data_IF_938507013432
#
_entry.id   IF_938507013432
#
_cell.length_a   1.000
_cell.length_b   1.000
_cell.length_c   1.000
_cell.angle_alpha   90.00
_cell.angle_beta   90.00
_cell.angle_gamma   90.00
#
_symmetry.space_group_name_H-M   'P 1'
#
loop_
_entity.id
_entity.type
_entity.pdbx_description
1 polymer ?
#
# COMPACT_ATOMS: atom_id res chain seq x y z
N UNK A 1 -4.91 -9.47 21.75
CA UNK A 1 -5.94 -8.29 20.76
C UNK A 1 -4.54 -7.76 19.61
N UNK A 2 -4.92 -7.83 18.77
CA UNK A 2 -4.30 -6.98 17.75
C UNK A 2 -4.08 -5.53 17.86
N UNK A 3 -2.98 -5.20 18.17
CA UNK A 3 -2.73 -3.72 18.08
C UNK A 3 -1.85 -2.99 16.99
N UNK A 4 -2.00 -1.92 16.73
CA UNK A 4 -1.95 -1.47 15.69
C UNK A 4 -1.32 0.17 15.42
N UNK A 5 0.28 0.42 14.89
CA UNK A 5 -0.20 1.87 14.83
C UNK A 5 -0.03 2.61 13.39
N UNK A 6 -1.02 3.30 13.41
CA UNK A 6 -1.35 4.48 11.86
C UNK A 6 -0.71 5.49 11.92
N UNK A 7 -0.09 5.78 10.89
CA UNK A 7 0.42 7.28 10.43
C UNK A 7 -0.48 7.50 9.53
N UNK A 8 -0.74 8.65 9.61
CA UNK A 8 -1.57 9.29 8.38
C UNK A 8 -0.60 11.01 7.87
N UNK A 9 -0.76 10.76 6.70
CA UNK A 9 -0.18 12.08 6.11
C UNK A 9 -1.27 12.62 5.21
N UNK A 10 -1.39 13.79 5.50
CA UNK A 10 -2.07 14.49 4.61
C UNK A 10 -1.74 15.87 3.62
N UNK A 11 -1.94 15.99 2.04
CA UNK A 11 -1.29 17.08 1.41
C UNK A 11 -0.86 18.45 2.09
N UNK A 12 -1.88 18.30 3.15
CA UNK A 12 -1.21 19.42 3.32
C UNK A 12 -0.12 19.95 4.88
N UNK A 13 0.45 18.99 4.82
CA UNK A 13 1.50 18.52 5.76
C UNK A 13 2.75 19.21 5.20
N UNK A 14 3.44 19.84 5.81
CA UNK A 14 4.75 20.18 5.70
C UNK A 14 6.38 19.56 6.13
N UNK A 15 5.91 18.79 7.19
CA UNK A 15 7.08 18.22 7.40
C UNK A 15 6.52 17.16 8.41
N UNK A 16 7.39 16.16 8.52
CA UNK A 16 6.75 14.73 9.42
C UNK A 16 6.70 15.07 10.98
N UNK A 17 6.36 16.09 11.65
CA UNK A 17 6.24 16.76 12.76
C UNK A 17 4.55 17.05 13.24
N UNK A 18 4.17 16.82 11.88
CA UNK A 18 2.56 17.25 11.51
C UNK A 18 1.34 15.61 10.99
N UNK A 19 2.50 14.90 11.43
CA UNK A 19 1.37 13.51 11.19
C UNK A 19 1.21 13.17 11.72
N UNK A 20 -0.30 12.39 11.55
CA UNK A 20 -1.42 12.13 12.54
C UNK A 20 -1.03 10.55 12.76
N UNK A 21 -0.43 10.40 14.35
CA UNK A 21 -0.05 9.10 14.78
C UNK A 21 -1.51 8.50 15.13
N UNK A 22 -1.93 7.50 15.11
CA UNK A 22 -3.06 6.84 15.90
C UNK A 22 -3.06 5.54 16.54
N UNK A 23 -2.96 5.54 17.40
CA UNK A 23 -2.41 3.68 18.34
C UNK A 23 -3.99 3.17 18.54
N UNK A 24 -4.38 2.19 17.75
CA UNK A 24 -5.70 1.66 17.37
C UNK A 24 -5.54 -0.10 18.08
N UNK A 25 -6.63 -0.38 18.70
CA UNK A 25 -6.56 -2.22 19.41
C UNK A 25 -7.38 -2.97 18.76
N UNK A 26 -7.78 -2.44 17.38
CA UNK A 26 -8.44 -3.94 16.73
C UNK A 26 -8.51 -3.38 15.15
N UNK A 27 -8.62 -4.47 14.64
CA UNK A 27 -8.46 -4.41 12.70
C UNK A 27 -9.23 -3.48 12.23
N UNK A 28 -10.73 -3.54 12.93
CA UNK A 28 -11.65 -2.91 12.83
C UNK A 28 -11.72 -1.40 12.63
N UNK A 29 -11.14 -0.47 13.81
CA UNK A 29 -10.46 0.49 13.96
C UNK A 29 -9.54 0.59 12.74
N UNK A 30 -8.73 0.13 12.35
CA UNK A 30 -8.07 0.32 11.55
C UNK A 30 -8.21 0.36 9.72
N UNK A 31 -9.48 -0.12 9.71
CA UNK A 31 -10.64 -0.23 8.78
C UNK A 31 -11.43 0.90 8.71
N UNK A 32 -11.64 1.59 10.12
CA UNK A 32 -12.78 2.65 9.91
C UNK A 32 -12.25 3.93 9.94
N UNK A 33 -10.72 3.68 10.30
CA UNK A 33 -9.67 4.73 9.95
C UNK A 33 -9.07 5.42 8.48
N UNK A 34 -9.12 4.12 7.81
CA UNK A 34 -8.78 4.50 6.52
C UNK A 34 -9.81 4.64 5.51
N UNK A 35 -10.85 4.20 5.89
CA UNK A 35 -12.77 4.43 5.10
C UNK A 35 -12.62 6.00 5.55
N UNK A 36 -11.90 6.74 6.86
CA UNK A 36 -12.18 8.23 7.18
C UNK A 36 -11.54 9.06 6.31
N UNK A 37 -10.51 8.67 5.28
CA UNK A 37 -9.33 9.59 5.25
C UNK A 37 -10.07 9.97 3.74
N UNK A 38 -11.17 10.07 3.51
CA UNK A 38 -11.98 10.79 2.09
C UNK A 38 -11.09 11.15 0.94
N UNK A 39 -10.48 9.70 0.44
CA UNK A 39 -9.71 9.55 -0.52
C UNK A 39 -9.46 10.23 -2.15
N UNK A 40 -10.93 10.54 -2.38
CA UNK A 40 -11.35 11.38 -3.03
C UNK A 40 -11.19 13.38 -3.05
N UNK A 41 -11.15 13.62 -1.77
CA UNK A 41 -11.21 15.19 -2.08
C UNK A 41 -9.15 15.02 -1.56
N UNK A 42 -8.83 14.20 -1.08
CA UNK A 42 -7.17 14.15 -1.20
C UNK A 42 -6.45 13.92 -2.34
N UNK A 43 -7.55 13.32 -3.49
CA UNK A 43 -7.14 13.47 -4.91
C UNK A 43 -6.84 14.54 -5.14
N UNK A 44 -8.13 15.52 -5.20
CA UNK A 44 -8.75 16.85 -5.63
C UNK A 44 -7.32 17.91 -5.06
N UNK A 45 -7.15 17.74 -3.87
CA UNK A 45 -6.27 18.83 -3.07
C UNK A 45 -4.60 18.33 -3.79
N UNK A 46 -3.97 16.63 -3.84
CA UNK A 46 -2.81 16.38 -4.42
C UNK A 46 -2.48 17.45 -5.99
N UNK A 47 -4.00 17.71 -6.65
CA UNK A 47 -3.57 17.88 -8.32
C UNK A 47 -3.46 19.86 -8.13
N UNK A 48 -3.79 20.25 -6.73
CA UNK A 48 -3.51 21.44 -7.07
C UNK A 48 -2.35 21.91 -5.41
N UNK A 49 -2.00 21.22 -5.39
CA UNK A 49 -1.06 20.98 -4.25
C UNK A 49 0.46 20.00 -5.07
N UNK A 50 1.22 20.67 -5.93
CA UNK A 50 2.50 19.76 -6.40
C UNK A 50 3.28 19.47 -5.76
N UNK A 51 3.82 18.47 -6.05
CA UNK A 51 5.11 17.57 -4.92
C UNK A 51 4.58 17.52 -3.61
N UNK A 52 3.36 17.51 -3.06
CA UNK A 52 2.76 16.77 -1.90
C UNK A 52 2.25 14.83 -2.21
N UNK A 53 2.53 14.34 -0.91
CA UNK A 53 1.32 13.11 -1.18
C UNK A 53 0.19 12.97 0.11
N UNK A 54 -0.09 12.11 -0.24
CA UNK A 54 -1.18 11.59 0.98
C UNK A 54 -0.79 10.07 1.17
N UNK A 55 -0.94 9.57 2.54
CA UNK A 55 -0.87 8.53 2.66
C UNK A 55 -1.44 7.83 3.97
N UNK A 56 -2.03 6.50 4.13
CA UNK A 56 -1.92 5.88 5.37
C UNK A 56 -1.02 5.06 5.04
N UNK A 57 -0.41 4.67 6.56
CA UNK A 57 0.81 3.78 6.88
C UNK A 57 0.07 3.36 8.27
N UNK A 58 0.34 1.69 8.33
CA UNK A 58 0.22 1.01 9.52
C UNK A 58 0.74 0.15 9.46
N UNK A 59 1.38 -0.27 10.87
CA UNK A 59 2.28 -1.00 11.36
C UNK A 59 1.62 -1.98 12.54
N UNK A 60 2.65 -3.13 12.32
CA UNK A 60 2.15 -4.12 13.20
C UNK A 60 2.70 -4.31 14.32
N UNK A 61 3.00 -3.85 15.77
CA UNK A 61 4.32 -3.74 16.58
C UNK A 61 5.05 -4.75 16.81
N UNK A 62 4.02 -6.08 16.78
CA UNK A 62 4.29 -7.65 17.36
C UNK A 62 5.37 -8.21 16.17
N UNK A 63 5.06 -8.08 15.11
CA UNK A 63 5.80 -8.34 14.02
C UNK A 63 7.29 -7.27 13.44
N UNK A 64 6.85 -5.49 13.70
CA UNK A 64 7.56 -4.79 13.12
C UNK A 64 7.27 -4.73 11.39
N UNK A 65 5.94 -5.10 11.39
CA UNK A 65 6.28 -4.85 9.81
C UNK A 65 5.10 -3.93 9.52
N UNK A 66 5.06 -3.56 8.24
CA UNK A 66 4.43 -2.16 7.89
C UNK A 66 3.99 -2.40 6.29
N UNK A 67 2.89 -1.86 5.77
CA UNK A 67 2.46 -1.18 4.86
C UNK A 67 1.96 0.41 4.70
N UNK A 68 1.94 0.79 3.58
CA UNK A 68 1.65 2.00 3.28
C UNK A 68 1.01 2.24 1.86
N UNK A 69 -0.05 2.78 1.94
CA UNK A 69 -0.81 2.99 0.62
C UNK A 69 -1.10 4.51 0.33
N UNK A 70 -0.60 4.75 -0.51
CA UNK A 70 -0.31 6.23 -1.00
C UNK A 70 -1.68 6.56 -2.67
N UNK A 71 -2.08 7.09 -2.54
CA UNK A 71 -2.55 7.74 -4.30
C UNK A 71 -1.66 7.66 -5.40
N UNK A 72 -1.51 7.20 -6.00
CA UNK A 72 -0.99 7.71 -7.17
C UNK A 72 -0.48 8.60 -8.00
N UNK A 73 0.70 9.36 -7.45
CA UNK A 73 1.15 10.39 -8.25
C UNK A 73 1.05 10.15 -9.29
N UNK A 74 1.31 9.09 -10.14
CA UNK A 74 1.41 9.29 -12.09
C UNK A 74 0.59 9.01 -12.63
N UNK A 75 -0.58 9.07 -12.10
CA UNK A 75 -1.63 8.17 -12.61
C UNK A 75 -2.53 9.44 -13.91
N UNK A 76 -2.63 9.22 -14.78
CA UNK A 76 -3.90 9.68 -15.75
C UNK A 76 -5.24 9.83 -15.34
N UNK A 77 -5.10 8.87 -14.48
CA UNK A 77 -6.86 8.11 -14.51
C UNK A 77 -7.62 9.38 -13.43
N UNK A 78 -9.16 9.77 -14.17
CA UNK A 78 -9.70 10.31 -13.26
C UNK A 78 -10.66 9.85 -11.99
N UNK A 79 -10.27 8.32 -11.92
CA UNK A 79 -10.45 7.56 -10.56
C UNK A 79 -9.38 7.41 -9.86
N UNK A 80 -9.43 7.02 -8.94
CA UNK A 80 -8.80 6.95 -7.42
C UNK A 80 -7.70 5.61 -7.95
N UNK A 81 -6.75 5.78 -8.40
CA UNK A 81 -5.56 4.83 -8.20
C UNK A 81 -4.81 4.73 -6.81
N UNK A 82 -4.19 3.60 -6.47
CA UNK A 82 -3.55 3.54 -5.20
C UNK A 82 -2.31 2.86 -5.21
N UNK A 83 -0.77 3.05 -4.41
CA UNK A 83 0.43 2.39 -4.66
C UNK A 83 -0.05 1.95 -2.83
N UNK A 84 0.36 0.70 -3.06
CA UNK A 84 0.99 -0.31 -1.83
C UNK A 84 2.50 -0.70 -1.87
N UNK A 85 2.66 -0.22 -0.93
CA UNK A 85 4.39 -0.43 -0.27
C UNK A 85 4.48 -0.80 1.01
N UNK A 86 5.52 -2.07 1.03
CA UNK A 86 5.64 -2.77 2.60
C UNK A 86 6.77 -3.29 2.77
N UNK A 87 7.50 -3.54 3.90
CA UNK A 87 8.70 -4.02 4.24
C UNK A 87 8.40 -5.62 4.38
N UNK A 88 7.58 -6.42 3.52
CA UNK A 88 6.98 -7.97 3.54
C UNK A 88 8.11 -8.35 2.64
N UNK A 89 9.00 -8.76 3.15
CA UNK A 89 10.11 -9.74 2.00
C UNK A 89 9.65 -10.72 1.36
N UNK A 90 9.82 -11.04 0.23
CA UNK A 90 10.05 -11.89 -1.06
C UNK A 90 11.26 -12.48 -1.59
N UNK A 91 11.14 -13.41 -1.96
CA UNK A 91 12.17 -13.85 -3.07
C UNK A 91 11.11 -14.54 -4.15
N UNK A 92 11.66 -13.44 -5.18
CA UNK A 92 11.19 -14.16 -6.46
C UNK A 92 12.52 -14.86 -7.20
N UNK A 93 12.13 -15.60 -8.22
CA UNK A 93 12.64 -16.43 -8.98
C UNK A 93 12.78 -15.97 -10.22
N UNK A 94 13.57 -15.67 -10.57
CA UNK A 94 13.63 -15.26 -11.95
C UNK A 94 14.31 -15.92 -12.92
N UNK A 95 13.94 -16.34 -14.18
CA UNK A 95 14.59 -17.10 -15.01
C UNK A 95 15.54 -16.27 -16.15
N UNK A 96 16.59 -16.31 -16.27
CA UNK A 96 17.21 -15.60 -17.46
C UNK A 96 16.54 -16.15 -18.54
N UNK A 97 17.07 -15.03 -19.46
CA UNK A 97 17.18 -15.78 -20.98
C UNK A 97 17.77 -16.51 -20.94
N UNK A 98 17.39 -17.99 -22.04
CA UNK A 98 18.05 -19.34 -21.91
C UNK A 98 17.60 -20.22 -21.16
N UNK A 99 17.11 -19.55 -20.09
CA UNK A 99 16.62 -21.03 -18.99
C UNK A 99 17.67 -21.29 -18.09
N UNK A 100 18.97 -21.73 -18.36
CA UNK A 100 19.67 -22.01 -17.57
C UNK A 100 20.24 -21.82 -16.77
N UNK A 101 20.22 -20.69 -16.22
CA UNK A 101 20.40 -20.01 -14.92
C UNK A 101 19.40 -19.40 -14.45
N UNK A 102 18.87 -19.41 -12.84
CA UNK A 102 17.78 -19.20 -11.84
C UNK A 102 18.64 -18.01 -10.93
N UNK A 103 18.02 -16.85 -11.23
CA UNK A 103 18.42 -15.73 -10.31
C UNK A 103 17.42 -15.84 -9.04
N UNK A 104 18.01 -15.84 -7.72
CA UNK A 104 17.00 -15.66 -6.63
C UNK A 104 17.17 -13.99 -6.27
N UNK A 105 15.99 -13.02 -6.12
CA UNK A 105 16.36 -11.67 -6.59
C UNK A 105 15.57 -11.62 -4.37
N UNK A 106 15.59 -10.80 -4.12
CA UNK A 106 15.20 -10.31 -2.59
C UNK A 106 14.55 -9.26 -3.29
N UNK A 107 12.87 -8.82 -2.98
CA UNK A 107 12.63 -7.68 -3.17
C UNK A 107 11.41 -7.50 -1.99
N UNK A 108 10.48 -6.25 -1.77
CA UNK A 108 9.77 -6.61 -1.14
C UNK A 108 8.31 -6.60 -1.85
N UNK A 109 6.94 -6.44 -1.02
CA UNK A 109 5.63 -6.60 -1.33
C UNK A 109 5.29 -4.93 -2.21
N UNK A 110 5.39 -4.93 -3.26
CA UNK A 110 4.64 -3.57 -3.86
C UNK A 110 3.67 -3.78 -4.81
N UNK A 111 2.23 -3.22 -4.88
CA UNK A 111 1.50 -3.24 -5.94
C UNK A 111 1.48 -1.70 -6.45
N UNK A 112 1.20 -1.62 -7.65
CA UNK A 112 1.12 -0.46 -8.73
C UNK A 112 -0.66 -0.46 -8.79
N UNK A 113 -1.03 0.69 -8.84
CA UNK A 113 -2.49 0.94 -9.82
C UNK A 113 -3.68 -0.13 -9.54
N UNK A 114 -3.67 0.06 -8.29
CA UNK A 114 -4.69 -0.50 -6.62
C UNK A 114 -5.86 0.60 -6.98
N UNK A 115 -6.96 -0.23 -7.02
CA UNK A 115 -8.47 0.80 -6.92
C UNK A 115 -8.75 0.38 -5.62
N UNK A 116 -9.83 1.59 -5.11
CA UNK A 116 -10.14 1.36 -3.42
C UNK A 116 -10.37 0.22 -2.96
N UNK A 117 -11.27 -0.57 -3.71
CA UNK A 117 -11.54 -1.94 -3.57
C UNK A 117 -10.79 -2.89 -3.06
N UNK A 118 -9.22 -2.72 -4.55
CA UNK A 118 -8.03 -3.61 -3.81
C UNK A 118 -7.47 -2.80 -2.73
N UNK A 119 -6.97 -1.84 -2.72
CA UNK A 119 -6.41 -1.64 -1.51
C UNK A 119 -6.78 -1.90 -0.43
N UNK A 120 -8.45 -1.87 -0.08
CA UNK A 120 -8.72 -2.38 1.08
C UNK A 120 -8.72 -3.93 1.33
N UNK A 121 -8.71 -4.94 0.16
CA UNK A 121 -8.61 -5.78 0.05
C UNK A 121 -7.09 -6.52 0.36
N UNK A 122 -6.15 -5.94 0.36
CA UNK A 122 -4.29 -6.06 0.75
C UNK A 122 -4.53 -5.24 1.89
N UNK A 123 -4.96 -4.59 2.06
CA UNK A 123 -5.24 -3.81 3.97
C UNK A 123 -5.55 -4.96 4.79
N UNK A 124 -6.88 -5.45 4.87
CA UNK A 124 -7.36 -6.92 5.39
C UNK A 124 -6.69 -8.30 5.21
N UNK A 125 -6.02 -7.98 4.54
CA UNK A 125 -5.24 -9.49 4.04
C UNK A 125 -3.91 -9.22 4.94
N UNK A 126 -2.92 -7.96 5.53
CA UNK A 126 -2.40 -7.38 6.54
C UNK A 126 -2.50 -7.50 7.29
N UNK A 127 -3.55 -7.13 7.72
CA UNK A 127 -3.77 -6.78 9.43
C UNK A 127 -4.53 -8.13 9.76
N UNK A 128 -5.06 -9.17 9.42
CA UNK A 128 -5.08 -11.25 9.78
C UNK A 128 -3.64 -11.82 9.43
N UNK A 129 -2.89 -11.04 8.98
CA UNK A 129 -1.45 -12.12 9.15
C UNK A 129 -1.66 -12.70 7.90
N UNK A 130 -2.38 -12.44 6.94
CA UNK A 130 -2.12 -13.23 5.60
C UNK A 130 -0.86 -13.09 4.99
N UNK A 131 0.26 -12.85 5.11
CA UNK A 131 1.27 -12.34 4.07
C UNK A 131 1.80 -13.07 3.44
N UNK A 132 2.06 -14.44 3.64
CA UNK A 132 1.88 -15.48 2.16
C UNK A 132 0.65 -15.22 1.24
N UNK A 133 -0.65 -14.66 1.75
CA UNK A 133 -1.03 -14.64 0.47
C UNK A 133 -0.58 -13.04 0.13
N UNK A 134 -0.16 -12.45 0.19
CA UNK A 134 0.08 -10.98 0.02
C UNK A 134 1.56 -11.18 -1.00
N UNK A 135 2.33 -12.40 -0.60
CA UNK A 135 3.80 -12.79 -1.52
C UNK A 135 2.99 -13.48 -2.54
N UNK A 136 2.05 -14.19 -2.55
CA UNK A 136 2.27 -15.39 -3.24
C UNK A 136 1.17 -14.30 -4.47
N UNK A 137 0.07 -13.37 -4.21
CA UNK A 137 -0.48 -12.51 -5.50
C UNK A 137 0.50 -11.72 -5.71
N UNK A 138 1.66 -11.01 -4.99
CA UNK A 138 3.15 -9.96 -5.77
C UNK A 138 3.54 -11.22 -6.33
N UNK A 139 4.02 -12.17 -6.42
CA UNK A 139 4.94 -13.33 -7.21
C UNK A 139 4.08 -14.06 -8.60
N UNK A 140 2.77 -13.86 -8.65
CA UNK A 140 1.97 -13.90 -9.77
C UNK A 140 1.57 -12.68 -10.67
N UNK A 141 1.88 -11.82 -10.08
CA UNK A 141 1.89 -10.71 -10.84
C UNK A 141 0.82 -10.08 -11.26
N UNK A 142 -0.14 -9.91 -10.00
CA UNK A 142 -1.92 -9.19 -10.41
C UNK A 142 -1.60 -7.68 -10.13
N UNK A 143 -0.37 -7.36 -11.40
CA UNK A 143 -0.44 -5.95 -11.83
C UNK A 143 -1.58 -6.67 -13.05
N UNK A 144 -3.07 -5.82 -12.62
CA UNK A 144 -3.95 -5.82 -14.01
C UNK A 144 -3.14 -4.61 -14.86
N UNK A 145 -2.27 -5.54 -16.06
CA UNK A 145 -1.88 -4.69 -17.06
C UNK A 145 -3.02 -4.11 -17.49
N UNK A 146 -3.35 -3.21 -17.54
CA UNK A 146 -4.61 -2.63 -18.52
C UNK A 146 -4.04 -2.96 -19.79
N UNK A 147 -4.86 -4.04 -20.63
CA UNK A 147 -4.85 -4.24 -21.59
C UNK A 147 -5.71 -3.00 -22.37
N UNK A 148 -4.85 -2.13 -23.03
CA UNK A 148 -5.41 -1.24 -23.85
C UNK A 148 -5.59 -2.39 -25.01
N UNK A 149 -6.86 -2.06 -25.60
CA UNK A 149 -7.47 -2.42 -26.89
C UNK A 149 -8.50 -1.96 -27.66
#
# INVERSE_FOLDING_TARGET
MAQFDIEIRHPHHTSDNELELVHVKSIAEVSTAFDAMHWFNLQLLLLQLQGRQAYFMVTNPDSSQSIKISLNELSTSDTLEFVLQSDIEVISEQREVFGLFKRKTKDYVEFKQLNLRKAHEYLDRFLNGQLDALKQQYLRGDTEVACSS
#
